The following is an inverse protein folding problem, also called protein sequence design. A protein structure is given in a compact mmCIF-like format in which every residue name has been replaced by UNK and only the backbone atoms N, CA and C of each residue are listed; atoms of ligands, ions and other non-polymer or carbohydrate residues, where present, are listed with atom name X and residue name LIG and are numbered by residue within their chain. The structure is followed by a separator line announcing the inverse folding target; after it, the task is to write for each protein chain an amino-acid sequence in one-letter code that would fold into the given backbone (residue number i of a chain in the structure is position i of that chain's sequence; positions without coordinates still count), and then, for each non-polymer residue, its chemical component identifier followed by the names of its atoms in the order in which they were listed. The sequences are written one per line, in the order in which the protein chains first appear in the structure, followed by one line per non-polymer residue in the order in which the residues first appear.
data_IF_309395480167
#
_entry.id   IF_309395480167
#
_cell.length_a   1.000
_cell.length_b   1.000
_cell.length_c   1.000
_cell.angle_alpha   90.00
_cell.angle_beta   90.00
_cell.angle_gamma   90.00
#
_symmetry.space_group_name_H-M   'P 1'
#
loop_
_entity.id
_entity.type
_entity.pdbx_description
1 polymer ?
#
# COMPACT_ATOMS: atom_id res chain seq x y z
N UNK A 1 1.49 -23.33 26.19
CA UNK A 1 1.49 -21.12 25.64
C UNK A 1 0.74 -20.87 25.22
N UNK A 2 -0.33 -20.22 24.81
CA UNK A 2 -0.91 -19.69 23.54
C UNK A 2 -0.66 -18.02 24.22
N UNK A 3 -0.16 -17.40 23.34
CA UNK A 3 -0.11 -15.52 23.53
C UNK A 3 -1.64 -14.94 23.82
N UNK A 4 -2.13 -14.62 24.57
CA UNK A 4 -2.68 -13.69 24.86
C UNK A 4 -3.21 -12.50 24.24
N UNK A 5 -3.06 -12.60 22.84
CA UNK A 5 -2.22 -11.35 22.05
C UNK A 5 -3.63 -11.74 20.80
N UNK A 6 -3.64 -10.57 19.83
CA UNK A 6 -4.35 -10.48 18.63
C UNK A 6 -3.45 -11.48 17.51
N UNK A 7 -3.79 -12.41 16.68
CA UNK A 7 -2.95 -12.85 15.74
C UNK A 7 -3.18 -11.34 14.37
N UNK A 8 -2.12 -10.69 14.45
CA UNK A 8 -2.46 -9.88 13.04
C UNK A 8 -2.10 -10.20 12.07
N UNK A 9 -1.18 -11.61 11.68
CA UNK A 9 -0.86 -12.80 10.92
C UNK A 9 -1.77 -14.35 10.70
N UNK A 10 -2.98 -13.93 10.52
CA UNK A 10 -3.19 -15.59 10.76
C UNK A 10 -3.17 -16.24 9.51
N UNK A 11 -2.57 -17.94 9.61
CA UNK A 11 -2.21 -18.64 8.31
C UNK A 11 -2.90 -18.49 7.37
N UNK A 12 -4.78 -18.78 7.44
CA UNK A 12 -4.98 -18.54 6.47
C UNK A 12 -5.64 -17.36 5.67
N UNK A 13 -4.99 -16.40 6.15
CA UNK A 13 -5.14 -15.03 5.51
C UNK A 13 -3.93 -14.54 5.15
N UNK A 14 -2.38 -15.32 5.43
CA UNK A 14 -1.61 -14.85 4.83
C UNK A 14 -1.07 -14.77 3.47
N UNK A 15 -1.64 -15.42 2.79
CA UNK A 15 -1.32 -14.62 1.07
C UNK A 15 -2.21 -13.61 0.85
N UNK A 16 -3.58 -13.31 1.33
CA UNK A 16 -4.38 -11.86 1.32
C UNK A 16 -3.62 -11.09 1.52
N UNK A 17 -2.43 -10.95 2.99
CA UNK A 17 -2.04 -10.23 3.68
C UNK A 17 -0.52 -9.98 2.65
N UNK A 18 -0.19 -11.01 2.29
CA UNK A 18 1.19 -10.60 0.73
C UNK A 18 0.76 -9.97 0.36
N UNK A 19 -0.49 -10.49 -0.61
CA UNK A 19 -0.77 -9.80 -1.94
C UNK A 19 -0.86 -8.15 -1.85
N UNK A 20 -1.81 -7.58 -0.95
CA UNK A 20 -1.90 -6.41 -0.25
C UNK A 20 -0.48 -5.84 -0.24
N UNK A 21 -0.15 -6.12 0.64
CA UNK A 21 1.47 -5.85 0.75
C UNK A 21 2.37 -5.75 0.12
N UNK A 22 2.54 -6.33 -1.11
CA UNK A 22 3.35 -6.20 -2.21
C UNK A 22 2.59 -5.29 -2.94
N UNK A 23 1.30 -4.79 -3.04
CA UNK A 23 0.80 -3.32 -4.02
C UNK A 23 1.44 -2.71 -3.27
N UNK A 24 0.87 -2.32 -2.01
CA UNK A 24 0.77 -0.89 -0.72
C UNK A 24 2.14 -0.61 -0.49
N UNK A 25 3.08 -1.45 -0.13
CA UNK A 25 4.94 -1.26 -0.37
C UNK A 25 5.29 -0.15 -1.08
N UNK A 26 5.22 -1.02 -2.24
CA UNK A 26 5.96 0.11 -3.75
C UNK A 26 5.18 1.14 -4.29
N UNK A 27 4.13 0.95 -3.89
CA UNK A 27 2.71 2.22 -4.61
C UNK A 27 2.23 2.90 -3.80
N UNK A 28 2.03 2.75 -2.66
CA UNK A 28 1.70 3.82 -1.61
C UNK A 28 2.73 4.37 -1.16
N UNK A 29 3.33 3.84 0.33
CA UNK A 29 3.89 3.50 1.11
C UNK A 29 5.48 3.92 1.13
N UNK A 30 6.03 3.68 -0.51
CA UNK A 30 7.63 4.51 -1.29
C UNK A 30 7.01 5.29 -1.81
N UNK A 31 5.62 5.92 -2.43
CA UNK A 31 5.43 6.34 -3.69
C UNK A 31 5.29 7.89 -3.20
N UNK A 32 4.85 7.75 -1.55
CA UNK A 32 4.86 9.38 -0.75
C UNK A 32 5.91 10.06 -0.46
N UNK A 33 6.51 9.18 -0.56
CA UNK A 33 8.64 9.75 -0.68
C UNK A 33 9.10 10.15 -1.37
N UNK A 34 8.68 9.31 -3.34
CA UNK A 34 8.83 9.71 -4.83
C UNK A 34 8.47 11.07 -5.11
N UNK A 35 7.42 11.35 -4.34
CA UNK A 35 6.06 12.50 -4.88
C UNK A 35 7.08 13.60 -4.15
N UNK A 36 7.57 13.50 -2.30
CA UNK A 36 8.00 14.31 -1.85
C UNK A 36 9.42 14.86 -2.11
N UNK A 37 10.60 14.06 -2.13
CA UNK A 37 11.80 13.80 -3.05
C UNK A 37 12.04 13.89 -4.41
N UNK A 38 11.03 14.35 -5.32
CA UNK A 38 11.30 14.70 -6.71
C UNK A 38 11.53 15.70 -7.02
N UNK A 39 12.90 15.51 -7.65
CA UNK A 39 13.79 16.72 -8.30
C UNK A 39 12.89 17.42 -9.39
N UNK A 40 12.10 17.04 -10.19
CA UNK A 40 11.28 17.72 -10.95
C UNK A 40 9.75 17.52 -10.87
N UNK A 41 9.04 18.59 -11.41
CA UNK A 41 7.76 18.69 -11.78
C UNK A 41 6.78 17.13 -12.60
N UNK A 42 7.76 16.65 -13.83
CA UNK A 42 7.75 15.60 -14.10
C UNK A 42 7.34 14.47 -13.31
N UNK A 43 8.87 14.28 -12.58
CA UNK A 43 8.67 12.87 -11.89
C UNK A 43 7.82 12.52 -10.64
N UNK A 44 7.51 14.21 -10.03
CA UNK A 44 6.53 14.62 -8.83
C UNK A 44 5.01 13.81 -9.83
N UNK A 45 4.49 14.22 -10.79
CA UNK A 45 3.44 14.32 -11.63
C UNK A 45 3.22 12.78 -11.93
N UNK A 46 4.15 12.16 -12.24
CA UNK A 46 4.25 10.48 -12.14
C UNK A 46 4.04 9.60 -11.00
N UNK A 47 4.44 9.94 -10.14
CA UNK A 47 4.46 9.37 -8.74
C UNK A 47 3.02 9.87 -8.09
N UNK A 48 2.53 10.98 -7.86
CA UNK A 48 1.02 11.18 -8.01
C UNK A 48 0.46 10.45 -8.41
N UNK A 49 0.75 10.61 -9.69
CA UNK A 49 -0.68 10.11 -10.31
C UNK A 49 -0.92 8.60 -10.05
N UNK A 50 0.35 7.44 -9.76
CA UNK A 50 0.55 6.27 -9.41
C UNK A 50 0.16 6.17 -8.03
N UNK A 51 0.32 6.80 -7.30
CA UNK A 51 0.00 6.90 -5.61
C UNK A 51 -2.00 7.17 -6.17
N UNK A 52 -1.98 7.42 -6.58
CA UNK A 52 -3.57 7.95 -6.47
C UNK A 52 -4.57 6.95 -7.21
N UNK A 53 -4.05 6.29 -8.22
CA UNK A 53 -4.43 5.23 -9.20
C UNK A 53 -4.40 3.83 -7.72
N UNK A 54 -3.73 3.65 -7.13
CA UNK A 54 -3.30 2.55 -6.14
C UNK A 54 -4.41 2.75 -4.82
N UNK A 55 -4.52 4.48 -5.00
CA UNK A 55 -5.61 4.61 -3.44
C UNK A 55 -6.93 4.36 -4.14
N UNK A 56 -7.20 4.29 -5.43
CA UNK A 56 -8.47 4.78 -5.78
C UNK A 56 -8.60 2.67 -5.83
N UNK A 57 -7.65 2.62 -6.43
CA UNK A 57 -7.75 0.80 -6.29
C UNK A 57 -8.43 0.29 -4.77
N UNK A 58 -7.65 0.59 -4.05
CA UNK A 58 -7.90 0.66 -2.08
C UNK A 58 -9.22 1.19 -2.28
N UNK A 59 -9.88 2.02 -2.57
CA UNK A 59 -11.02 2.24 -2.02
C UNK A 59 -11.66 2.09 -2.63
N UNK A 60 -11.80 1.34 -3.70
CA UNK A 60 -12.92 0.12 -4.43
C UNK A 60 -12.86 -1.08 -3.51
N UNK A 61 -11.90 -1.32 -3.12
CA UNK A 61 -11.35 -2.62 -2.02
C UNK A 61 -12.20 -2.83 -0.90
N UNK A 62 -12.33 -1.47 -0.20
CA UNK A 62 -12.67 -1.02 1.12
C UNK A 62 -14.46 -0.41 1.28
N UNK A 63 -14.68 -0.12 0.15
CA UNK A 63 -15.80 0.42 -0.15
C UNK A 63 -17.22 -0.43 0.16
N UNK A 64 -17.43 -1.17 1.05
CA UNK A 64 -18.28 -2.29 1.53
C UNK A 64 -18.45 -2.82 2.80
#
# INVERSE_FOLDING_TARGET
MSSTGLDHSPTPMKHKIEKWNSIIYPNVNNEVYRCGFAQSQQANDIAVNKLCDTLDMIEDHLSS
#
